data_IF_578093786378
#
_entry.id   IF_578093786378
#
_cell.length_a   1.000
_cell.length_b   1.000
_cell.length_c   1.000
_cell.angle_alpha   90.00
_cell.angle_beta   90.00
_cell.angle_gamma   90.00
#
_symmetry.space_group_name_H-M   'P 1'
#
loop_
_entity.id
_entity.type
_entity.pdbx_description
1 polymer ?
#
# COMPACT_ATOMS: atom_id res chain seq x y z
N UNK A 1 16.88 2.58 -6.54
CA UNK A 1 16.27 1.48 -5.17
C UNK A 1 16.38 2.27 -3.88
N UNK A 2 16.89 3.42 -3.78
CA UNK A 2 16.56 3.78 -2.30
C UNK A 2 14.84 4.58 -2.44
N UNK A 3 14.76 5.36 -3.85
CA UNK A 3 13.56 5.81 -3.79
C UNK A 3 12.16 4.91 -3.44
N UNK A 4 12.16 3.46 -4.22
CA UNK A 4 11.33 2.28 -4.06
C UNK A 4 10.96 2.28 -2.50
N UNK A 5 11.82 2.34 -1.46
CA UNK A 5 12.17 2.46 0.09
C UNK A 5 11.44 3.71 0.64
N UNK A 6 12.00 4.89 0.13
CA UNK A 6 11.31 5.78 0.27
C UNK A 6 10.05 5.98 -0.15
N UNK A 7 9.38 5.85 -0.95
CA UNK A 7 7.79 5.25 -1.63
C UNK A 7 6.85 4.72 -0.93
N UNK A 8 7.93 3.39 -0.19
CA UNK A 8 7.10 2.64 0.88
C UNK A 8 7.04 3.55 2.13
N UNK A 9 7.45 3.77 2.51
CA UNK A 9 7.80 4.32 4.06
C UNK A 9 6.40 5.83 4.10
N UNK A 10 6.54 6.60 3.08
CA UNK A 10 6.17 7.75 2.65
C UNK A 10 4.27 7.11 3.20
N UNK A 11 3.93 6.04 1.89
CA UNK A 11 2.70 5.51 2.03
C UNK A 11 2.15 4.73 3.10
N UNK A 12 3.62 4.16 3.90
CA UNK A 12 3.02 3.53 4.86
C UNK A 12 2.60 4.88 6.00
N UNK A 13 3.32 5.80 6.35
CA UNK A 13 3.13 7.23 7.24
C UNK A 13 1.54 7.09 6.33
N UNK A 14 1.26 7.40 5.18
CA UNK A 14 -0.01 8.27 4.93
C UNK A 14 -1.17 7.02 5.22
N UNK A 15 -0.76 6.05 5.38
CA UNK A 15 -1.82 4.84 5.95
C UNK A 15 -2.40 5.04 7.43
N UNK A 16 -1.36 4.85 8.07
CA UNK A 16 -1.00 5.47 9.57
C UNK A 16 -1.91 6.90 9.55
N UNK A 17 -1.91 7.78 8.80
CA UNK A 17 -2.13 9.14 9.12
C UNK A 17 -3.85 9.09 8.63
N UNK A 18 -4.05 8.28 7.61
CA UNK A 18 -5.54 7.99 6.98
C UNK A 18 -6.25 7.15 7.91
N UNK A 19 -6.09 6.15 8.41
CA UNK A 19 -6.46 5.38 9.90
C UNK A 19 -7.16 6.29 10.86
N UNK A 20 -6.12 7.08 11.52
CA UNK A 20 -6.24 7.72 12.80
C UNK A 20 -7.52 8.86 11.99
N UNK A 21 -7.52 9.82 10.91
CA UNK A 21 -8.67 10.42 10.17
C UNK A 21 -9.69 9.86 10.23
N UNK A 22 -9.42 8.56 10.14
CA UNK A 22 -11.16 7.62 9.81
C UNK A 22 -11.36 7.32 11.17
N UNK A 23 -10.49 6.91 12.12
CA UNK A 23 -11.04 6.70 13.09
C UNK A 23 -11.62 8.29 14.05
N UNK A 24 -11.52 9.12 13.56
CA UNK A 24 -11.76 10.42 14.30
C UNK A 24 -13.58 10.64 13.33
N UNK A 25 -13.34 10.62 11.78
CA UNK A 25 -14.43 10.54 11.50
C UNK A 25 -15.38 9.44 11.71
N UNK A 26 -15.03 8.45 12.35
CA UNK A 26 -16.52 7.74 12.61
C UNK A 26 -16.73 7.83 14.08
N UNK A 27 -16.16 8.27 14.77
CA UNK A 27 -16.42 8.58 16.30
C UNK A 27 -17.22 10.10 15.45
N UNK A 28 -17.01 10.63 14.78
CA UNK A 28 -17.85 11.88 14.62
C UNK A 28 -19.31 11.50 13.75
N UNK A 29 -19.15 10.66 13.13
CA UNK A 29 -20.24 9.93 12.28
C UNK A 29 -21.37 9.34 13.35
N UNK A 30 -20.73 8.71 14.20
CA UNK A 30 -21.30 7.92 15.61
C UNK A 30 -22.02 8.85 16.44
N UNK A 31 -21.40 10.19 16.42
CA UNK A 31 -22.19 10.89 17.01
C UNK A 31 -23.06 12.10 16.78
N UNK A 32 -23.37 11.90 15.41
CA UNK A 32 -23.98 12.66 14.30
C UNK A 32 -23.93 13.74 13.91
N UNK A 33 -22.04 14.03 13.99
CA UNK A 33 -21.56 15.16 13.57
C UNK A 33 -20.85 14.80 12.11
N UNK A 34 -20.92 14.16 11.59
CA UNK A 34 -20.33 13.87 10.06
C UNK A 34 -21.43 13.24 9.49
N UNK A 35 -21.56 13.14 8.12
CA UNK A 35 -22.26 12.59 7.14
C UNK A 35 -22.07 11.48 6.27
N UNK A 36 -22.48 9.98 6.51
CA UNK A 36 -22.13 8.33 6.24
C UNK A 36 -21.06 8.79 5.03
N UNK A 37 -21.38 9.93 4.03
CA UNK A 37 -20.34 9.91 2.60
C UNK A 37 -18.86 10.18 3.42
N UNK A 38 -18.98 11.24 3.95
CA UNK A 38 -17.60 11.72 4.28
C UNK A 38 -16.76 10.55 5.08
N UNK A 39 -17.60 9.58 5.55
CA UNK A 39 -16.78 8.25 5.90
C UNK A 39 -16.63 7.49 5.24
N UNK A 40 -17.53 6.91 4.50
CA UNK A 40 -17.42 6.16 3.30
C UNK A 40 -16.09 6.84 2.26
N UNK A 41 -16.05 8.51 1.76
CA UNK A 41 -14.74 8.57 0.80
C UNK A 41 -13.71 8.51 1.61
N UNK A 42 -13.52 8.74 3.14
CA UNK A 42 -12.07 8.35 4.24
C UNK A 42 -11.65 7.13 3.58
N UNK A 43 -12.80 6.13 4.01
CA UNK A 43 -12.23 4.91 3.71
C UNK A 43 -11.53 4.21 2.41
N UNK A 44 -12.34 5.07 1.24
CA UNK A 44 -11.90 4.66 -0.10
C UNK A 44 -10.38 5.59 0.22
N UNK A 45 -10.04 6.41 0.32
CA UNK A 45 -8.92 7.05 0.41
C UNK A 45 -7.96 6.13 0.67
N UNK A 46 -8.62 5.65 1.99
CA UNK A 46 -7.34 4.47 2.86
C UNK A 46 -7.50 3.36 1.50
N UNK A 47 -8.09 2.96 0.91
CA UNK A 47 -8.26 1.57 0.28
C UNK A 47 -7.39 2.06 -0.92
N UNK A 48 -7.49 2.84 -1.49
CA UNK A 48 -6.26 3.46 -2.78
C UNK A 48 -4.86 3.95 -2.30
N UNK A 49 -5.06 4.04 -0.58
CA UNK A 49 -3.54 4.09 -0.34
C UNK A 49 -2.83 2.81 0.05
N UNK A 50 -3.87 1.74 0.25
CA UNK A 50 -3.29 1.05 0.79
C UNK A 50 -2.64 -0.10 -1.04
N UNK A 51 -3.64 -0.15 -2.08
CA UNK A 51 -3.41 -0.48 -3.08
C UNK A 51 -2.01 -0.12 -3.52
N UNK A 52 -2.16 1.23 -3.28
CA UNK A 52 -0.48 2.19 -3.97
C UNK A 52 0.39 1.46 -3.80
N UNK A 53 0.31 1.67 -1.61
CA UNK A 53 1.73 0.63 -1.15
C UNK A 53 1.64 -1.17 -1.96
N UNK A 54 0.76 -1.65 -1.53
CA UNK A 54 0.91 -2.69 -2.54
C UNK A 54 1.42 -2.86 -3.59
N UNK A 55 1.14 -2.20 -4.55
CA UNK A 55 2.08 -2.01 -6.20
C UNK A 55 3.36 -1.42 -5.82
N UNK A 56 3.18 -0.61 -5.15
CA UNK A 56 4.91 -0.21 -4.74
C UNK A 56 5.72 -1.80 -4.42
N UNK A 57 5.36 -2.44 -3.45
CA UNK A 57 5.92 -3.26 -2.85
C UNK A 57 5.66 -4.22 -3.69
N UNK A 58 4.91 -4.67 -4.70
CA UNK A 58 4.88 -5.91 -6.02
C UNK A 58 5.99 -5.51 -6.76
N UNK A 59 5.94 -4.09 -7.08
CA UNK A 59 7.21 -3.46 -7.77
C UNK A 59 8.43 -3.98 -7.09
N UNK A 60 8.70 -3.31 -5.91
CA UNK A 60 10.28 -3.46 -5.17
C UNK A 60 10.16 -5.02 -5.15
N UNK A 61 9.64 -5.65 -4.89
CA UNK A 61 10.04 -7.50 -4.88
C UNK A 61 10.20 -7.97 -6.27
N UNK A 62 9.23 -7.28 -7.04
CA UNK A 62 9.79 -7.87 -8.49
C UNK A 62 10.79 -7.62 -9.17
N UNK A 63 11.39 -6.42 -8.85
CA UNK A 63 13.23 -6.25 -9.04
C UNK A 63 13.95 -6.89 -8.37
N UNK A 64 13.97 -6.91 -7.28
CA UNK A 64 14.82 -7.97 -6.41
C UNK A 64 14.54 -9.22 -7.38
N UNK A 65 13.69 -9.91 -7.07
CA UNK A 65 13.03 -11.22 -8.37
C UNK A 65 13.62 -11.37 -9.10
N UNK A 66 13.60 -10.19 -10.00
CA UNK A 66 14.26 -10.29 -11.59
C UNK A 66 15.68 -10.66 -11.35
N UNK A 67 15.89 -9.79 -10.34
CA UNK A 67 17.89 -10.16 -10.34
C UNK A 67 18.03 -11.43 -9.77
N UNK A 68 17.16 -12.02 -9.49
CA UNK A 68 17.29 -13.67 -8.27
C UNK A 68 16.85 -14.43 -9.70
N UNK A 69 16.03 -13.81 -10.89
CA UNK A 69 15.16 -15.10 -11.77
C UNK A 69 16.14 -14.87 -12.69
N UNK A 70 17.65 -14.44 -12.77
CA UNK A 70 17.90 -14.94 -14.29
C UNK A 70 18.93 -15.95 -13.93
N UNK A 71 18.97 -16.20 -12.10
CA UNK A 71 19.99 -17.42 -12.23
C UNK A 71 18.70 -18.31 -11.71
N UNK A 72 17.44 -18.35 -11.49
CA UNK A 72 17.05 -19.52 -11.44
C UNK A 72 16.27 -19.15 -12.82
N UNK A 73 15.83 -19.00 -13.65
CA UNK A 73 15.62 -19.27 -15.05
C UNK A 73 16.12 -19.78 -15.57
N UNK A 74 18.13 -20.15 -15.48
CA UNK A 74 19.19 -20.34 -16.15
C UNK A 74 18.93 -22.24 -15.63
N UNK A 75 18.76 -21.93 -14.25
CA UNK A 75 18.82 -23.12 -13.78
C UNK A 75 17.74 -24.05 -13.97
N UNK A 76 16.64 -23.55 -14.38
CA UNK A 76 15.28 -24.26 -14.66
C UNK A 76 15.72 -25.10 -16.15
N UNK A 77 16.30 -24.11 -17.08
CA UNK A 77 16.47 -24.53 -18.52
C UNK A 77 17.58 -25.43 -18.46
N UNK A 78 18.48 -25.63 -17.43
CA UNK A 78 19.25 -26.83 -16.80
C UNK A 78 18.56 -28.02 -16.96
N UNK A 79 17.69 -27.69 -16.03
CA UNK A 79 17.27 -28.71 -15.52
C UNK A 79 16.16 -29.60 -15.89
N UNK A 80 15.69 -28.88 -16.91
CA UNK A 80 14.66 -29.39 -18.20
C UNK A 80 15.51 -30.51 -18.93
#
# INVERSE_FOLDING_TARGET
RDAAAKNIKVLEKQDKSMKSKIDAVQRNYEAGLENLDILLLAKIDRLNIQIQLEQVKAMYISKAAEFNSNIAKDYKEISK
#
